data_IF_930356859452
#
_entry.id   IF_930356859452
#
_cell.length_a   1.000
_cell.length_b   1.000
_cell.length_c   1.000
_cell.angle_alpha   90.00
_cell.angle_beta   90.00
_cell.angle_gamma   90.00
#
_symmetry.space_group_name_H-M   'P 1'
#
loop_
_entity.id
_entity.type
_entity.pdbx_description
1 polymer ?
#
# COMPACT_ATOMS: atom_id res chain seq x y z
N UNK A 1 5.17 10.12 0.54
CA UNK A 1 4.78 9.22 1.13
C UNK A 1 6.04 8.55 2.09
N UNK A 2 5.90 9.03 3.21
CA UNK A 2 7.27 8.28 3.74
C UNK A 2 7.18 6.98 4.39
N UNK A 3 5.55 6.19 4.47
CA UNK A 3 5.04 5.27 4.79
C UNK A 3 3.92 4.88 4.22
N UNK A 4 3.08 4.04 4.41
CA UNK A 4 1.88 3.41 3.70
C UNK A 4 1.52 2.77 2.26
N UNK A 5 0.49 2.19 1.84
CA UNK A 5 0.59 1.37 0.63
C UNK A 5 0.70 2.09 -0.89
N UNK A 6 1.59 1.65 -1.86
CA UNK A 6 2.56 1.78 -2.87
C UNK A 6 1.77 1.12 -4.02
N UNK A 7 1.19 1.61 -4.97
CA UNK A 7 0.10 0.66 -6.24
C UNK A 7 1.62 0.44 -7.18
N UNK A 8 1.68 -0.56 -7.81
CA UNK A 8 2.52 -0.92 -9.04
C UNK A 8 1.19 -0.86 -9.96
N UNK A 9 0.76 0.51 -10.96
CA UNK A 9 0.02 0.63 -11.92
C UNK A 9 0.36 -0.55 -13.44
N UNK A 10 1.69 -0.53 -13.26
CA UNK A 10 1.91 -1.61 -14.81
C UNK A 10 1.51 -2.76 -14.11
N UNK A 11 1.40 -3.53 -13.10
CA UNK A 11 0.55 -4.88 -12.53
C UNK A 11 -0.47 -4.50 -12.68
N UNK A 12 -1.42 -4.04 -11.84
CA UNK A 12 -2.61 -3.67 -11.41
C UNK A 12 -2.99 -3.57 -12.54
N UNK A 13 -4.51 -4.57 -12.18
CA UNK A 13 -5.98 -5.00 -13.58
C UNK A 13 -6.65 -4.18 -13.34
N UNK A 14 -6.87 -3.03 -12.18
CA UNK A 14 -8.35 -2.09 -11.38
C UNK A 14 -9.29 -2.95 -11.36
N UNK A 15 -9.20 -4.36 -9.78
CA UNK A 15 -9.82 -5.03 -9.70
C UNK A 15 -10.33 -4.18 -8.05
N UNK A 16 -10.27 -3.53 -7.74
CA UNK A 16 -10.95 -2.87 -6.58
C UNK A 16 -10.86 -3.04 -5.75
N UNK A 17 -10.11 -3.99 -5.57
CA UNK A 17 -10.36 -4.80 -3.82
C UNK A 17 -9.60 -3.94 -2.80
N UNK A 18 -8.69 -3.72 -2.96
CA UNK A 18 -7.67 -2.86 -2.26
C UNK A 18 -8.94 -1.47 -2.02
N UNK A 19 -9.38 -1.05 -2.55
CA UNK A 19 -10.46 0.33 -2.66
C UNK A 19 -11.33 -0.38 -1.32
N UNK A 20 -11.99 -1.53 -2.13
CA UNK A 20 -13.08 -1.83 -1.03
C UNK A 20 -13.30 -2.23 0.30
N UNK A 21 -12.00 -2.97 0.64
CA UNK A 21 -11.79 -3.63 1.56
C UNK A 21 -10.45 -3.33 2.25
N UNK A 22 -9.84 -1.90 2.21
CA UNK A 22 -9.33 -1.04 3.17
C UNK A 22 -10.36 -0.45 4.42
N UNK A 23 -9.57 -1.35 5.79
CA UNK A 23 -10.78 -0.81 6.45
C UNK A 23 -10.44 0.81 7.10
N UNK A 24 -9.75 1.54 6.82
CA UNK A 24 -8.92 2.68 6.82
C UNK A 24 -9.47 3.90 5.70
N UNK A 25 -10.14 3.53 5.02
CA UNK A 25 -10.59 3.94 3.54
C UNK A 25 -9.46 5.03 3.02
N UNK A 26 -8.22 4.30 3.38
CA UNK A 26 -7.23 4.63 2.33
C UNK A 26 -6.77 4.94 1.14
N UNK A 27 -7.52 4.53 0.29
CA UNK A 27 -7.99 5.00 -1.39
C UNK A 27 -9.08 5.03 -1.98
N UNK A 28 -8.89 6.07 -3.13
CA UNK A 28 -9.91 6.67 -3.65
C UNK A 28 -10.06 5.77 -5.17
N UNK A 29 -10.52 5.76 -5.58
CA UNK A 29 -11.42 5.32 -6.83
C UNK A 29 -11.29 6.15 -8.31
N UNK A 30 -10.23 6.45 -9.09
CA UNK A 30 -10.30 7.00 -10.34
C UNK A 30 -11.12 6.39 -11.11
N UNK A 31 -12.35 7.20 -11.70
CA UNK A 31 -13.12 6.06 -12.80
C UNK A 31 -13.04 5.89 -14.01
N UNK A 32 -12.14 6.93 -14.32
CA UNK A 32 -11.84 7.17 -15.65
C UNK A 32 -10.87 6.26 -16.12
N UNK A 33 -9.93 6.27 -15.20
CA UNK A 33 -8.54 4.73 -15.70
C UNK A 33 -8.56 3.75 -14.80
N UNK A 34 -9.97 3.78 -14.27
CA UNK A 34 -10.86 1.96 -13.35
C UNK A 34 -9.13 1.64 -12.55
N UNK A 35 -8.80 2.54 -12.21
CA UNK A 35 -7.66 2.38 -11.01
C UNK A 35 -7.84 3.18 -9.51
N UNK A 36 -7.06 2.07 -8.42
CA UNK A 36 -7.12 2.92 -7.37
C UNK A 36 -6.59 3.59 -7.10
N UNK A 37 -6.57 5.23 -6.55
CA UNK A 37 -5.82 6.36 -5.98
C UNK A 37 -5.52 6.10 -4.42
N UNK A 38 -4.17 6.45 -3.88
CA UNK A 38 -3.56 6.26 -2.49
C UNK A 38 -4.02 8.08 -2.06
N UNK A 39 -5.53 7.94 -1.48
CA UNK A 39 -5.96 9.39 -1.01
C UNK A 39 -5.17 9.38 0.41
N UNK A 40 -5.69 8.81 1.58
CA UNK A 40 -5.02 9.43 2.64
C UNK A 40 -3.54 8.26 3.43
N UNK A 41 -2.68 8.33 2.58
CA UNK A 41 -1.36 7.33 2.52
C UNK A 41 -1.17 7.73 4.34
N UNK A 42 -0.72 8.96 5.25
CA UNK A 42 -0.62 9.05 6.20
C UNK A 42 -1.68 8.43 7.52
N UNK A 43 -2.41 8.18 7.05
CA UNK A 43 -3.72 7.65 8.07
C UNK A 43 -3.54 6.03 7.97
N UNK A 44 -2.82 5.07 6.74
CA UNK A 44 -2.79 3.52 6.96
C UNK A 44 -1.89 3.03 8.72
N UNK A 45 -2.94 2.21 8.97
CA UNK A 45 -2.62 1.43 9.89
C UNK A 45 -1.29 0.11 9.51
N UNK A 46 -1.34 0.05 8.46
CA UNK A 46 0.09 -1.05 8.20
C UNK A 46 -0.79 -1.92 8.28
N UNK A 47 -1.99 -2.60 8.21
CA UNK A 47 -2.31 -3.80 8.49
C UNK A 47 -2.38 -4.97 7.45
N UNK A 48 -1.75 -3.91 6.24
CA UNK A 48 -1.50 -5.19 4.92
C UNK A 48 -2.57 -5.73 4.08
N UNK A 49 -3.86 -5.80 4.46
CA UNK A 49 -4.90 -6.21 4.06
C UNK A 49 -5.12 -6.10 2.56
N UNK A 50 -4.64 -4.83 2.14
CA UNK A 50 -4.36 -4.29 0.40
C UNK A 50 -3.23 -5.20 -0.46
N UNK A 51 -2.46 -5.49 0.36
CA UNK A 51 -1.34 -6.38 -0.33
C UNK A 51 -1.92 -7.86 -0.57
N UNK A 52 -2.25 -8.70 0.63
CA UNK A 52 -2.72 -9.59 0.70
C UNK A 52 -3.87 -10.35 0.10
N UNK A 53 -4.88 -9.40 -0.65
CA UNK A 53 -6.22 -9.37 -1.58
C UNK A 53 -6.07 -8.78 -2.97
N UNK A 54 -4.66 -8.70 -2.82
CA UNK A 54 -4.31 -8.52 -4.73
C UNK A 54 -3.89 -9.50 -5.04
N UNK A 55 -4.71 -9.52 -6.00
CA UNK A 55 -4.45 -10.91 -7.39
C UNK A 55 -3.08 -10.95 -7.74
N UNK A 56 -2.71 -9.65 -8.26
CA UNK A 56 -1.97 -9.48 -9.37
C UNK A 56 -0.40 -8.51 -8.23
N UNK A 57 -0.74 -9.11 -6.96
CA UNK A 57 0.68 -8.69 -6.21
C UNK A 57 0.91 -7.19 -6.19
N UNK A 58 0.17 -6.25 -6.60
CA UNK A 58 0.67 -5.01 -7.34
C UNK A 58 0.88 -4.09 -6.25
N UNK A 59 0.42 -4.11 -4.94
CA UNK A 59 0.64 -3.15 -4.09
C UNK A 59 1.49 -3.56 -2.78
N UNK A 60 2.24 -2.86 -2.42
CA UNK A 60 3.68 -2.94 -1.43
C UNK A 60 3.17 -1.92 -0.51
N UNK A 61 3.39 -2.09 0.99
CA UNK A 61 2.96 -1.43 2.23
C UNK A 61 4.31 -1.02 2.48
N UNK A 62 4.70 0.29 2.69
CA UNK A 62 6.03 0.80 2.82
C UNK A 62 5.56 1.12 4.62
N UNK A 63 6.54 -0.32 4.97
CA UNK A 63 6.63 0.41 6.65
C UNK A 63 7.64 1.64 6.85
N UNK A 64 7.72 2.50 7.87
CA UNK A 64 8.82 3.63 8.33
C UNK A 64 10.00 2.30 9.22
N UNK A 65 11.19 3.63 8.61
CA UNK A 65 11.84 2.96 8.91
C UNK A 65 12.62 2.15 10.50
N UNK A 66 11.89 3.46 11.46
CA UNK A 66 11.86 3.25 12.84
C UNK A 66 11.48 2.22 13.01
N UNK A 67 9.98 1.41 12.74
CA UNK A 67 9.61 0.59 12.98
C UNK A 67 9.65 -1.04 12.77
N UNK A 68 10.78 -1.25 11.38
CA UNK A 68 11.09 -2.15 10.69
C UNK A 68 12.79 -2.56 11.72
N UNK A 69 13.16 -1.45 12.38
CA UNK A 69 14.27 -1.27 13.67
C UNK A 69 14.39 -1.96 14.47
N UNK A 70 12.77 -1.74 15.20
CA UNK A 70 12.25 -1.74 16.42
C UNK A 70 11.92 -3.62 16.63
N UNK A 71 11.26 -4.01 14.92
CA UNK A 71 11.12 -5.05 14.78
C UNK A 71 12.28 -6.34 14.71
N UNK A 72 13.41 -5.81 14.77
CA UNK A 72 14.81 -6.05 14.71
C UNK A 72 16.01 -6.21 13.44
N UNK A 73 15.25 -5.87 12.12
CA UNK A 73 15.53 -5.87 11.21
C UNK A 73 16.29 -4.74 10.86
N UNK A 74 17.66 -5.47 10.49
CA UNK A 74 18.90 -4.17 11.09
C UNK A 74 18.99 -3.54 9.40
N UNK A 75 18.29 -1.88 9.32
CA UNK A 75 18.60 -0.83 8.11
C UNK A 75 19.69 -1.57 7.32
N UNK A 76 19.45 -1.79 5.95
CA UNK A 76 20.18 -1.90 4.66
C UNK A 76 21.10 -1.25 4.84
N UNK A 77 22.68 -1.19 4.66
CA UNK A 77 23.42 -0.06 4.00
C UNK A 77 22.86 0.56 2.89
N UNK A 78 22.68 1.54 2.73
CA UNK A 78 22.02 2.08 1.27
C UNK A 78 23.89 2.91 0.90
N UNK A 79 24.85 2.06 1.21
CA UNK A 79 26.26 2.90 0.25
C UNK A 79 25.70 2.76 -1.09
#
# INVERSE_FOLDING_TARGET
MTYGPRVDYKHCKGCARCYELCPMDIFGWDKAKKRPTVAYPEECTLCCICEIVCPEVAVDVHFPLHTIVDFGVPPKKVY
#
